data_IF_721887402738
#
_entry.id   IF_721887402738
#
_cell.length_a   1.000
_cell.length_b   1.000
_cell.length_c   1.000
_cell.angle_alpha   90.00
_cell.angle_beta   90.00
_cell.angle_gamma   90.00
#
_symmetry.space_group_name_H-M   'P 1'
#
loop_
_entity.id
_entity.type
_entity.pdbx_description
1 polymer ?
#
# COMPACT_ATOMS: atom_id res chain seq x y z
N UNK A 1 -10.02 -1.05 30.14
CA UNK A 1 -11.39 -0.67 29.44
C UNK A 1 -11.57 0.22 28.41
N UNK A 2 -10.22 1.51 28.47
CA UNK A 2 -10.17 2.53 27.63
C UNK A 2 -9.22 2.00 26.41
N UNK A 3 -8.41 1.52 27.04
CA UNK A 3 -7.08 0.60 25.74
C UNK A 3 -8.18 -0.06 24.45
N UNK A 4 -9.15 -0.76 25.19
CA UNK A 4 -9.70 -1.45 23.62
C UNK A 4 -10.80 -1.05 23.18
N UNK A 5 -11.26 -0.04 23.21
CA UNK A 5 -12.01 1.39 22.76
C UNK A 5 -10.90 2.00 21.84
N UNK A 6 -10.01 2.41 21.85
CA UNK A 6 -9.16 2.78 20.96
C UNK A 6 -8.22 1.69 19.56
N UNK A 7 -8.28 0.73 20.17
CA UNK A 7 -8.18 -0.60 18.94
C UNK A 7 -9.60 -0.72 18.22
N UNK A 8 -10.13 -1.01 18.66
CA UNK A 8 -11.68 -1.02 18.31
C UNK A 8 -11.80 0.39 17.05
N UNK A 9 -11.30 1.14 17.67
CA UNK A 9 -11.85 2.96 16.82
C UNK A 9 -10.36 3.04 15.62
N UNK A 10 -9.53 2.50 15.70
CA UNK A 10 -8.50 2.20 15.20
C UNK A 10 -8.15 0.95 13.71
N UNK A 11 -8.97 -0.09 14.11
CA UNK A 11 -9.36 -1.04 13.15
C UNK A 11 -10.01 -0.74 11.59
N UNK A 12 -10.52 -0.17 11.68
CA UNK A 12 -11.16 0.04 10.30
C UNK A 12 -10.29 0.75 9.39
N UNK A 13 -9.48 1.60 9.97
CA UNK A 13 -8.11 2.52 9.61
C UNK A 13 -7.45 1.53 9.12
N UNK A 14 -6.69 0.23 10.16
CA UNK A 14 -6.11 -1.10 9.61
C UNK A 14 -6.22 -1.54 8.44
N UNK A 15 -7.46 -1.72 8.52
CA UNK A 15 -8.03 -3.07 6.95
C UNK A 15 -8.15 -1.92 6.35
N UNK A 16 -8.18 -0.90 6.34
CA UNK A 16 -8.01 0.01 4.93
C UNK A 16 -6.77 0.41 4.26
N UNK A 17 -5.57 0.38 4.99
CA UNK A 17 -4.45 0.25 4.99
C UNK A 17 -3.30 -0.95 4.60
N UNK A 18 -4.11 -1.59 5.21
CA UNK A 18 -3.70 -3.56 5.37
C UNK A 18 -3.91 -3.59 3.59
N UNK A 19 -5.34 -3.03 3.41
CA UNK A 19 -6.12 -3.76 2.49
C UNK A 19 -5.72 -3.02 0.75
N UNK A 20 -5.31 -1.55 0.88
CA UNK A 20 -4.62 -1.01 -0.09
C UNK A 20 -2.95 -1.72 -0.66
N UNK A 21 -1.95 -1.82 0.52
CA UNK A 21 -1.07 -2.05 0.78
C UNK A 21 -1.08 -3.66 -0.06
N UNK A 22 -2.30 -4.52 0.52
CA UNK A 22 -1.77 -5.88 -0.40
C UNK A 22 -2.18 -5.48 -1.98
N UNK A 23 -3.35 -4.68 -1.85
CA UNK A 23 -3.84 -4.52 -2.98
C UNK A 23 -2.68 -3.99 -4.35
N UNK A 24 -2.10 -3.11 -3.80
CA UNK A 24 -0.84 -2.46 -4.53
C UNK A 24 0.19 -3.55 -4.83
N UNK A 25 0.82 -4.46 -3.32
CA UNK A 25 1.86 -5.28 -4.26
C UNK A 25 1.34 -6.28 -4.97
N UNK A 26 0.25 -6.77 -4.91
CA UNK A 26 -0.61 -7.70 -5.74
C UNK A 26 -0.68 -7.09 -7.44
N UNK A 27 -1.06 -5.72 -7.73
CA UNK A 27 -1.02 -5.23 -9.00
C UNK A 27 0.78 -4.87 -9.49
N UNK A 28 1.17 -4.99 -8.33
CA UNK A 28 2.82 -4.56 -8.61
C UNK A 28 3.15 -5.53 -9.45
N UNK A 29 3.21 -6.82 -8.69
CA UNK A 29 3.41 -8.26 -9.08
C UNK A 29 3.18 -8.46 -10.23
N UNK A 30 1.45 -8.48 -10.41
CA UNK A 30 1.59 -8.13 -12.39
C UNK A 30 1.40 -7.44 -13.00
N UNK A 31 1.69 -6.29 -12.96
CA UNK A 31 1.97 -5.31 -14.06
C UNK A 31 3.52 -5.89 -14.85
N UNK A 32 3.64 -5.74 -15.90
CA UNK A 32 5.22 -6.26 -16.67
C UNK A 32 6.34 -5.18 -16.04
N UNK A 33 5.51 -3.81 -16.40
CA UNK A 33 6.53 -2.30 -15.83
C UNK A 33 5.85 -1.50 -14.86
N UNK A 34 6.98 -1.21 -14.40
CA UNK A 34 6.22 0.01 -13.83
C UNK A 34 7.66 1.19 -14.50
N UNK A 35 7.05 2.56 -13.22
CA UNK A 35 8.16 3.58 -13.52
C UNK A 35 9.13 3.40 -12.79
N UNK A 36 10.45 3.10 -13.09
CA UNK A 36 11.84 2.63 -12.10
C UNK A 36 11.74 0.73 -11.90
N UNK A 37 12.42 0.68 -11.01
CA UNK A 37 12.69 -0.80 -10.67
C UNK A 37 11.51 -0.92 -10.61
N UNK A 38 10.79 -2.07 -10.24
CA UNK A 38 9.91 -3.25 -9.54
C UNK A 38 10.00 -3.05 -8.21
N UNK A 39 11.33 -3.65 -7.71
CA UNK A 39 11.38 -4.14 -6.42
C UNK A 39 11.47 -2.69 -5.42
N UNK A 40 11.62 -1.78 -5.99
CA UNK A 40 12.06 -0.50 -5.31
C UNK A 40 10.32 -0.03 -5.33
N UNK A 41 9.45 0.01 -6.14
CA UNK A 41 8.26 0.25 -5.42
C UNK A 41 7.44 -0.94 -4.37
N UNK A 42 7.97 -1.98 -4.21
CA UNK A 42 7.40 -2.92 -3.32
C UNK A 42 8.26 -2.20 -1.97
N UNK A 43 9.38 -2.01 -1.83
CA UNK A 43 10.04 -1.19 -0.32
C UNK A 43 9.55 -0.12 -0.11
N UNK A 44 9.01 0.76 -1.57
CA UNK A 44 7.41 1.72 -0.95
C UNK A 44 7.11 1.53 -0.13
N UNK A 45 6.03 0.79 -1.03
CA UNK A 45 4.63 -0.12 -0.65
C UNK A 45 4.77 -0.33 0.73
N UNK A 46 5.41 -0.97 1.38
CA UNK A 46 5.54 -1.57 2.79
C UNK A 46 6.66 -0.65 3.92
N UNK A 47 7.07 0.34 3.41
CA UNK A 47 8.00 0.95 4.35
C UNK A 47 7.17 2.66 4.72
N UNK A 48 6.70 2.79 3.47
CA UNK A 48 5.91 4.35 3.53
C UNK A 48 4.88 4.04 4.22
N UNK A 49 3.54 3.03 4.36
CA UNK A 49 3.00 2.75 4.96
C UNK A 49 1.64 3.25 4.11
N UNK A 50 0.80 4.16 4.16
CA UNK A 50 -0.54 4.58 3.41
C UNK A 50 -0.10 5.29 2.36
N UNK A 51 0.76 6.20 2.16
CA UNK A 51 1.79 6.95 1.12
C UNK A 51 2.32 5.96 0.01
N UNK A 52 2.94 4.46 0.64
CA UNK A 52 3.66 4.29 -0.43
C UNK A 52 2.71 3.64 -1.61
N UNK A 53 1.06 2.89 -1.26
CA UNK A 53 0.48 2.31 -2.09
C UNK A 53 0.01 3.39 -2.88
N UNK A 54 0.01 4.78 -2.31
CA UNK A 54 -0.72 6.10 -3.46
C UNK A 54 0.15 6.30 -4.02
N UNK A 55 1.48 6.42 -4.00
CA UNK A 55 2.73 7.18 -5.03
C UNK A 55 3.06 5.90 -5.90
N UNK A 56 2.90 4.75 -5.49
CA UNK A 56 2.84 3.79 -6.65
C UNK A 56 1.44 3.49 -7.55
N UNK A 57 0.12 3.83 -7.03
CA UNK A 57 -0.35 3.96 -7.79
C UNK A 57 -0.83 5.24 -9.17
N UNK A 58 -0.24 6.39 -8.39
CA UNK A 58 -0.29 7.94 -8.88
C UNK A 58 1.13 7.46 -9.77
N UNK A 59 1.93 7.24 -9.22
CA UNK A 59 3.30 7.43 -10.32
C UNK A 59 3.97 6.37 -10.26
N UNK A 60 4.25 5.04 -9.68
CA UNK A 60 4.91 3.53 -9.95
C UNK A 60 4.46 2.80 -10.99
N UNK A 61 2.54 2.66 -11.00
CA UNK A 61 2.32 2.38 -12.04
C UNK A 61 1.66 2.67 -13.49
N UNK A 62 2.44 2.10 -14.44
CA UNK A 62 2.43 2.88 -15.93
C UNK A 62 1.52 2.16 -16.45
N UNK A 63 0.91 2.71 -16.94
CA UNK A 63 -0.80 2.61 -17.43
C UNK A 63 -0.80 2.62 -18.93
N UNK A 64 0.71 2.21 -19.99
CA UNK A 64 0.63 2.17 -21.29
C UNK A 64 2.15 1.18 -21.95
#
# INVERSE_FOLDING_TARGET
MEESKLLLLLLPVLIIQLGLMIFALIDLIKIPVTNGPKWMWGVIIVVVNIIGPILYFVIGRRNY
#
